data_IF_125123917350
#
_entry.id   IF_125123917350
#
_cell.length_a   1.000
_cell.length_b   1.000
_cell.length_c   1.000
_cell.angle_alpha   90.00
_cell.angle_beta   90.00
_cell.angle_gamma   90.00
#
_symmetry.space_group_name_H-M   'P 1'
#
loop_
_entity.id
_entity.type
_entity.pdbx_description
1 polymer ?
#
# COMPACT_ATOMS: atom_id res chain seq x y z
N UNK A 1 2.72 9.70 -31.93
CA UNK A 1 1.78 8.96 -32.56
C UNK A 1 1.38 7.68 -32.25
N UNK A 2 2.30 6.69 -31.82
CA UNK A 2 2.28 5.38 -31.72
C UNK A 2 1.91 5.25 -30.05
N UNK A 3 2.32 5.82 -29.36
CA UNK A 3 1.78 5.91 -27.81
C UNK A 3 0.62 6.20 -27.34
N UNK A 4 0.50 7.38 -28.02
CA UNK A 4 -1.55 7.52 -27.92
C UNK A 4 -2.47 6.32 -28.37
N UNK A 5 -2.16 6.28 -29.26
CA UNK A 5 -2.79 4.93 -30.58
C UNK A 5 -3.20 3.87 -29.39
N UNK A 6 -2.14 3.42 -28.47
CA UNK A 6 -2.15 2.05 -27.70
C UNK A 6 -3.16 2.47 -26.33
N UNK A 7 -2.55 3.76 -25.84
CA UNK A 7 -3.87 4.56 -24.71
C UNK A 7 -4.99 4.49 -25.38
N UNK A 8 -5.62 4.46 -26.49
CA UNK A 8 -7.11 4.62 -27.16
C UNK A 8 -7.45 3.25 -27.16
N UNK A 9 -6.66 2.68 -27.92
CA UNK A 9 -7.40 1.19 -28.10
C UNK A 9 -7.41 0.25 -26.25
N UNK A 10 -6.70 0.78 -25.69
CA UNK A 10 -6.69 0.31 -24.12
C UNK A 10 -7.91 0.85 -23.76
N UNK A 11 -8.58 2.42 -24.31
CA UNK A 11 -9.63 2.57 -23.35
C UNK A 11 -10.50 2.50 -23.81
N UNK A 12 -10.70 1.84 -25.49
CA UNK A 12 -11.98 1.43 -25.82
C UNK A 12 -12.31 0.04 -25.30
N UNK A 13 -11.05 -1.19 -25.61
CA UNK A 13 -11.79 -2.52 -24.79
C UNK A 13 -11.78 -2.13 -23.23
N UNK A 14 -11.39 -1.49 -22.81
CA UNK A 14 -11.70 -1.09 -21.11
C UNK A 14 -13.12 -1.08 -20.96
N UNK A 15 -13.88 -0.23 -21.56
CA UNK A 15 -15.36 0.40 -21.60
C UNK A 15 -16.30 -0.73 -21.91
N UNK A 16 -15.77 -1.99 -22.83
CA UNK A 16 -16.20 -3.38 -22.97
C UNK A 16 -16.51 -4.20 -21.56
N UNK A 17 -15.92 -4.41 -20.77
CA UNK A 17 -15.61 -4.95 -19.20
C UNK A 17 -15.80 -3.68 -18.37
N UNK A 18 -16.92 -4.46 -17.26
CA UNK A 18 -17.32 -4.06 -16.20
C UNK A 18 -16.09 -3.85 -15.18
N UNK A 19 -16.51 -2.46 -14.60
CA UNK A 19 -15.50 -1.39 -14.12
C UNK A 19 -15.05 -2.72 -12.90
N UNK A 20 -15.72 -3.69 -11.99
CA UNK A 20 -15.34 -4.56 -11.11
C UNK A 20 -14.34 -5.44 -11.46
N UNK A 21 -14.21 -5.82 -12.84
CA UNK A 21 -13.75 -6.63 -13.56
C UNK A 21 -12.09 -6.00 -14.15
N UNK A 22 -12.26 -4.99 -14.43
CA UNK A 22 -11.08 -3.76 -14.54
C UNK A 22 -10.27 -3.94 -13.36
N UNK A 23 -11.17 -3.48 -11.94
CA UNK A 23 -10.39 -3.62 -10.83
C UNK A 23 -9.68 -4.94 -10.34
N UNK A 24 -10.12 -6.08 -10.59
CA UNK A 24 -9.24 -7.21 -10.35
C UNK A 24 -8.42 -7.54 -11.10
N UNK A 25 -8.49 -7.41 -12.33
CA UNK A 25 -7.43 -7.45 -13.28
C UNK A 25 -6.13 -6.81 -13.44
N UNK A 26 -6.13 -5.41 -12.92
CA UNK A 26 -5.04 -4.75 -12.60
C UNK A 26 -4.77 -5.07 -11.23
N UNK A 27 -5.38 -5.64 -10.14
CA UNK A 27 -5.13 -6.03 -8.82
C UNK A 27 -4.38 -7.03 -8.78
N UNK A 28 -4.83 -8.04 -9.30
CA UNK A 28 -4.06 -9.38 -9.26
C UNK A 28 -2.53 -9.34 -9.98
N UNK A 29 -2.37 -8.28 -11.19
CA UNK A 29 -1.22 -8.20 -11.48
C UNK A 29 0.10 -7.36 -10.23
N UNK A 30 -0.78 -5.97 -9.41
CA UNK A 30 0.05 -5.83 -8.43
C UNK A 30 0.15 -6.90 -7.61
N UNK A 31 -0.50 -7.62 -7.06
CA UNK A 31 -0.75 -8.35 -5.67
C UNK A 31 0.62 -9.75 -6.05
N UNK A 32 0.35 -9.76 -7.70
CA UNK A 32 1.33 -11.00 -7.80
C UNK A 32 2.33 -10.30 -7.62
N UNK A 33 3.21 -9.41 -8.44
CA UNK A 33 4.35 -8.78 -8.42
C UNK A 33 4.92 -8.32 -6.75
N UNK A 34 3.70 -7.78 -6.01
CA UNK A 34 4.18 -7.82 -4.63
C UNK A 34 4.51 -9.05 -3.90
N UNK A 35 3.77 -9.60 -3.67
CA UNK A 35 4.11 -11.43 -3.21
C UNK A 35 5.52 -11.40 -3.72
N UNK A 36 5.84 -11.69 -5.25
CA UNK A 36 7.41 -12.05 -5.59
C UNK A 36 8.18 -11.62 -4.71
N UNK A 37 8.45 -10.00 -4.88
CA UNK A 37 8.54 -9.07 -4.59
C UNK A 37 9.22 -9.25 -2.58
N UNK A 38 7.79 -9.51 -1.70
CA UNK A 38 8.35 -9.82 -0.63
C UNK A 38 8.77 -11.08 -0.18
N UNK A 39 8.80 -12.25 -1.22
CA UNK A 39 9.34 -12.99 -1.19
C UNK A 39 10.45 -13.52 -1.27
N UNK A 40 11.08 -12.57 -2.62
CA UNK A 40 12.68 -12.47 -2.95
C UNK A 40 13.40 -11.57 -1.32
N UNK A 41 12.88 -10.54 -1.07
CA UNK A 41 13.35 -9.56 0.04
C UNK A 41 13.45 -11.11 1.12
N UNK A 42 12.31 -11.41 1.90
CA UNK A 42 12.83 -12.23 2.91
C UNK A 42 13.60 -13.54 2.64
N UNK A 43 13.41 -13.88 1.82
CA UNK A 43 14.49 -15.15 1.43
C UNK A 43 16.08 -14.18 1.14
N UNK A 44 15.94 -13.03 0.88
CA UNK A 44 17.33 -12.51 1.16
C UNK A 44 17.94 -12.20 2.47
N UNK A 45 16.81 -11.47 2.80
CA UNK A 45 17.58 -11.32 4.62
C UNK A 45 17.77 -12.65 5.44
N UNK A 46 17.38 -13.56 4.97
CA UNK A 46 18.14 -15.03 5.63
C UNK A 46 18.72 -15.40 5.23
N UNK A 47 18.97 -14.92 3.51
CA UNK A 47 20.38 -15.98 2.93
C UNK A 47 21.45 -15.51 3.21
N UNK A 48 21.48 -13.62 2.97
CA UNK A 48 22.40 -13.09 2.25
C UNK A 48 23.21 -12.26 3.97
N UNK A 49 22.44 -11.60 4.87
CA UNK A 49 22.78 -10.99 6.01
C UNK A 49 22.99 -12.42 7.03
N UNK A 50 21.96 -13.47 7.04
CA UNK A 50 22.39 -14.71 7.74
C UNK A 50 21.85 -14.19 9.01
N UNK A 51 20.48 -13.47 8.57
CA UNK A 51 19.47 -13.31 9.97
C UNK A 51 19.12 -14.98 10.57
N UNK A 52 19.76 -14.96 12.10
CA UNK A 52 19.19 -15.88 13.04
C UNK A 52 17.86 -16.31 13.59
N UNK A 53 17.25 -16.67 12.45
CA UNK A 53 15.73 -17.08 12.29
C UNK A 53 15.16 -18.18 13.23
N UNK A 54 14.52 -18.61 14.53
CA UNK A 54 13.87 -19.53 15.13
C UNK A 54 12.91 -20.16 14.00
N UNK A 55 12.08 -19.77 13.19
CA UNK A 55 11.63 -20.31 12.34
C UNK A 55 11.57 -19.02 10.95
N UNK A 56 12.51 -19.30 10.07
CA UNK A 56 12.96 -19.26 9.07
C UNK A 56 11.56 -19.42 7.90
N UNK A 57 10.79 -20.18 8.12
CA UNK A 57 10.17 -20.80 6.57
C UNK A 57 8.64 -19.83 7.22
N UNK A 58 8.39 -19.51 8.33
CA UNK A 58 7.32 -18.66 9.16
C UNK A 58 7.60 -17.34 8.47
N UNK A 59 8.79 -16.71 8.25
CA UNK A 59 9.25 -15.47 8.54
C UNK A 59 9.04 -15.04 6.92
N UNK A 60 9.30 -16.01 6.25
CA UNK A 60 9.41 -15.48 5.00
C UNK A 60 7.50 -16.03 4.29
N UNK A 61 6.87 -16.96 5.11
CA UNK A 61 5.62 -16.49 4.81
C UNK A 61 4.90 -15.54 5.26
N UNK A 62 5.33 -14.66 6.57
CA UNK A 62 4.97 -13.56 7.11
C UNK A 62 5.29 -12.43 6.07
N UNK A 63 6.37 -12.29 5.69
CA UNK A 63 6.66 -11.32 4.92
C UNK A 63 5.52 -10.67 3.87
N UNK A 64 5.67 -12.41 2.67
CA UNK A 64 4.52 -12.25 1.90
C UNK A 64 3.09 -11.95 2.34
N UNK A 65 2.47 -12.30 3.41
CA UNK A 65 1.68 -12.04 3.90
C UNK A 65 1.37 -10.23 3.90
N UNK A 66 2.36 -9.86 4.48
CA UNK A 66 2.91 -8.43 4.52
C UNK A 66 2.52 -7.56 3.79
N UNK A 67 3.36 -8.17 2.59
CA UNK A 67 3.14 -7.56 1.00
C UNK A 67 2.08 -7.52 0.58
N UNK A 68 1.47 -8.55 0.46
CA UNK A 68 -0.13 -9.06 0.15
C UNK A 68 -0.97 -7.77 0.96
N UNK A 69 -0.95 -7.43 2.10
CA UNK A 69 -1.93 -6.45 2.47
C UNK A 69 -1.58 -5.25 2.08
N UNK A 70 -0.18 -5.22 2.22
CA UNK A 70 0.50 -3.41 2.01
C UNK A 70 -0.37 -3.18 0.65
N UNK A 71 -0.27 -4.14 -0.64
CA UNK A 71 -0.04 -3.63 -1.80
C UNK A 71 -1.72 -3.63 -2.11
N UNK A 72 -2.56 -4.38 -0.97
CA UNK A 72 -3.96 -3.89 -1.18
C UNK A 72 -4.19 -3.06 -0.72
N UNK A 73 -3.31 -1.84 0.22
CA UNK A 73 -3.81 -0.53 1.34
C UNK A 73 -3.49 0.10 0.00
N UNK A 74 -2.16 0.37 -0.59
CA UNK A 74 -1.68 1.23 -1.68
C UNK A 74 -2.55 1.00 -3.04
N UNK A 75 -3.63 0.35 -3.36
CA UNK A 75 -3.69 -0.27 -4.75
C UNK A 75 -5.22 0.66 -4.21
N UNK A 76 -5.71 0.42 -2.97
CA UNK A 76 -6.88 0.91 -2.61
C UNK A 76 -7.06 2.07 -2.76
N UNK A 77 -5.86 2.55 -2.51
CA UNK A 77 -5.81 4.00 -1.89
C UNK A 77 -5.25 5.32 -3.07
N UNK A 78 -4.42 4.32 -3.93
CA UNK A 78 -4.03 4.79 -5.28
C UNK A 78 -5.15 5.16 -5.98
N UNK A 79 -6.03 3.65 -6.42
CA UNK A 79 -7.15 3.89 -7.46
C UNK A 79 -8.19 5.15 -7.06
N UNK A 80 -8.57 4.91 -5.52
CA UNK A 80 -9.53 5.57 -5.20
C UNK A 80 -9.66 7.41 -5.37
N UNK A 81 -8.53 7.62 -4.83
CA UNK A 81 -7.87 9.37 -4.52
C UNK A 81 -7.32 9.70 -5.80
N UNK A 82 -6.70 8.92 -6.62
CA UNK A 82 -6.09 8.95 -8.07
C UNK A 82 -4.55 10.15 -7.26
N UNK A 83 -4.37 10.99 -7.84
CA UNK A 83 -3.08 11.79 -7.29
C UNK A 83 -3.15 12.35 -6.20
N UNK A 84 -4.07 12.45 -5.73
CA UNK A 84 -3.91 12.78 -3.81
C UNK A 84 -3.51 11.33 -2.82
N UNK A 85 -4.57 10.41 -3.84
CA UNK A 85 -3.99 9.09 -2.91
C UNK A 85 -2.08 8.40 -2.87
N UNK A 86 -1.73 8.69 -3.90
CA UNK A 86 -0.14 8.72 -4.47
C UNK A 86 0.56 9.86 -3.22
N UNK A 87 0.16 10.79 -2.73
CA UNK A 87 0.52 11.56 -1.87
C UNK A 87 0.06 10.68 -0.68
N UNK A 88 -1.18 10.16 -0.12
CA UNK A 88 -1.63 9.73 0.98
C UNK A 88 -0.83 8.58 1.19
N UNK A 89 -0.53 7.83 0.30
CA UNK A 89 0.19 6.68 0.66
C UNK A 89 2.10 7.31 0.91
N UNK A 90 2.25 7.74 0.35
CA UNK A 90 3.89 8.55 0.73
C UNK A 90 3.64 8.98 2.69
N UNK A 91 2.74 9.60 2.89
CA UNK A 91 2.13 10.46 4.07
C UNK A 91 2.20 9.23 4.97
N UNK A 92 1.36 8.17 4.83
CA UNK A 92 1.09 6.94 5.68
C UNK A 92 2.47 6.06 5.95
N UNK A 93 3.40 6.06 4.56
CA UNK A 93 4.25 5.25 4.72
C UNK A 93 5.45 5.89 5.55
N UNK A 94 5.58 7.38 5.63
CA UNK A 94 6.25 8.10 6.75
C UNK A 94 6.05 8.13 8.27
N UNK A 95 4.61 8.17 8.26
CA UNK A 95 3.84 7.79 9.47
C UNK A 95 4.58 6.90 10.24
N UNK A 96 3.89 5.03 9.70
CA UNK A 96 4.59 4.29 9.88
C UNK A 96 5.85 3.80 10.50
N UNK A 97 7.00 4.67 10.01
CA UNK A 97 7.95 4.34 10.37
C UNK A 97 8.32 4.73 11.47
N UNK A 98 7.99 5.92 12.17
CA UNK A 98 8.39 5.96 13.91
C UNK A 98 6.80 5.23 14.61
N UNK A 99 5.99 5.06 13.78
CA UNK A 99 4.59 4.63 14.92
C UNK A 99 4.72 3.37 14.96
N UNK A 100 5.16 2.29 14.73
CA UNK A 100 5.23 0.88 14.14
C UNK A 100 6.00 0.62 15.25
N UNK A 101 6.75 1.06 15.78
CA UNK A 101 8.35 0.37 16.93
C UNK A 101 8.86 -0.63 16.29
N UNK A 102 8.93 -0.17 15.34
CA UNK A 102 10.11 -1.10 14.00
C UNK A 102 11.73 -0.95 14.62
N UNK A 103 11.44 0.75 14.91
CA UNK A 103 13.37 1.04 15.15
C UNK A 103 13.34 1.43 16.42
N UNK A 104 12.30 2.15 17.36
CA UNK A 104 12.29 2.47 18.66
C UNK A 104 11.17 1.80 19.49
N UNK A 105 11.45 1.76 20.96
CA UNK A 105 9.90 1.07 21.54
C UNK A 105 9.05 2.38 21.34
N UNK A 106 7.62 1.94 21.22
CA UNK A 106 6.73 2.89 21.25
C UNK A 106 6.39 3.75 22.00
N UNK A 107 7.26 3.77 23.42
CA UNK A 107 7.11 4.12 24.63
C UNK A 107 7.91 5.55 24.80
N UNK A 108 9.21 5.86 24.13
CA UNK A 108 10.17 6.38 23.64
C UNK A 108 9.89 7.70 22.37
N UNK A 109 7.83 7.19 21.90
CA UNK A 109 8.14 7.88 20.45
C UNK A 109 7.13 9.11 21.35
N UNK A 110 6.80 10.48 21.09
CA UNK A 110 6.06 11.59 21.68
C UNK A 110 3.99 11.00 21.12
N UNK A 111 3.40 11.11 21.93
CA UNK A 111 2.23 10.30 22.54
C UNK A 111 1.18 10.29 21.60
N UNK A 112 1.09 11.13 20.67
CA UNK A 112 0.71 10.99 19.54
C UNK A 112 0.87 9.70 18.30
N UNK A 113 1.98 9.36 18.37
CA UNK A 113 2.58 7.70 17.63
C UNK A 113 1.85 7.05 18.44
N UNK A 114 1.94 7.05 19.78
CA UNK A 114 1.41 6.01 20.99
C UNK A 114 0.28 5.57 20.31
N UNK A 115 -0.67 6.93 20.32
CA UNK A 115 -1.99 6.47 20.20
C UNK A 115 -2.46 6.21 18.58
N UNK A 116 -1.28 6.28 17.91
CA UNK A 116 -1.41 5.67 16.21
C UNK A 116 -1.17 4.31 16.16
N UNK A 117 -0.33 3.85 16.51
CA UNK A 117 0.38 2.67 17.07
C UNK A 117 -0.54 1.16 16.71
N UNK A 118 -1.48 1.38 17.59
CA UNK A 118 -2.51 -0.20 17.12
C UNK A 118 -3.78 0.37 16.32
N UNK A 119 -3.58 1.35 15.18
CA UNK A 119 -4.04 1.47 14.39
C UNK A 119 -3.13 1.54 12.74
N UNK A 120 -1.90 1.13 12.78
CA UNK A 120 -0.74 0.71 11.51
C UNK A 120 -0.98 -0.58 11.93
N UNK A 121 -1.13 -0.61 10.41
CA UNK A 121 -0.91 -1.91 9.64
C UNK A 121 0.76 -2.91 10.07
N UNK A 122 1.63 -1.66 10.13
CA UNK A 122 3.77 -2.30 10.36
C UNK A 122 3.57 -2.69 11.44
N UNK A 123 2.74 -2.34 12.46
CA UNK A 123 3.05 -2.77 14.33
C UNK A 123 2.48 -3.80 13.92
N UNK A 124 1.64 -4.93 13.47
CA UNK A 124 1.13 -5.86 13.14
C UNK A 124 2.31 -6.55 12.58
N UNK A 125 2.56 -5.96 11.16
CA UNK A 125 3.57 -6.96 10.62
C UNK A 125 4.91 -6.90 10.82
N UNK A 126 5.75 -5.76 11.87
CA UNK A 126 6.78 -6.37 12.91
C UNK A 126 6.86 -7.09 13.97
N UNK A 127 5.04 -6.98 14.91
CA UNK A 127 5.11 -7.87 16.18
C UNK A 127 5.09 -9.21 15.16
N UNK A 128 4.49 -10.25 14.21
CA UNK A 128 4.66 -10.95 14.02
C UNK A 128 6.27 -11.43 12.80
N UNK A 129 6.62 -10.42 11.97
CA UNK A 129 8.23 -10.76 11.86
C UNK A 129 9.42 -11.04 13.59
N UNK A 130 9.04 -10.04 14.02
CA UNK A 130 9.77 -10.23 16.04
C UNK A 130 9.93 -11.70 16.33
N UNK A 131 8.49 -12.44 15.96
CA UNK A 131 7.96 -13.14 16.90
C UNK A 131 9.03 -14.68 15.82
N UNK A 132 8.94 -14.49 14.39
CA UNK A 132 9.21 -15.37 13.64
C UNK A 132 11.04 -15.64 14.24
N UNK A 133 11.70 -14.34 14.06
CA UNK A 133 12.92 -14.33 14.55
C UNK A 133 13.44 -14.75 16.20
N UNK A 134 12.68 -14.32 17.12
CA UNK A 134 13.16 -14.75 18.73
C UNK A 134 12.29 -15.83 19.31
N UNK A 135 11.23 -15.94 18.35
CA UNK A 135 10.57 -17.24 18.71
C UNK A 135 9.19 -17.61 19.08
N UNK A 136 8.11 -17.72 19.08
CA UNK A 136 6.84 -17.80 19.27
C UNK A 136 6.89 -17.30 20.93
N UNK A 137 5.88 -16.57 20.80
CA UNK A 137 4.93 -16.28 22.19
C UNK A 137 4.04 -15.93 22.48
N UNK A 138 3.10 -17.79 22.79
CA UNK A 138 2.21 -17.50 22.97
C UNK A 138 0.96 -17.83 21.81
N UNK A 139 -0.16 -16.81 21.72
CA UNK A 139 -0.85 -16.74 20.48
C UNK A 139 -0.77 -15.45 20.01
N UNK A 140 0.07 -14.92 20.23
CA UNK A 140 0.79 -13.02 19.83
C UNK A 140 1.02 -12.96 18.28
N UNK A 141 1.75 -14.17 17.79
CA UNK A 141 2.17 -14.59 16.23
C UNK A 141 0.59 -14.41 15.57
N UNK A 142 -0.30 -15.49 16.00
CA UNK A 142 -1.56 -15.49 15.32
C UNK A 142 -2.53 -14.32 15.37
N UNK A 143 -2.60 -13.58 16.55
CA UNK A 143 -3.54 -12.26 16.55
C UNK A 143 -2.83 -11.35 15.39
N UNK A 144 -1.45 -11.13 15.62
CA UNK A 144 -1.27 -9.72 14.49
C UNK A 144 -1.62 -10.50 13.19
N UNK A 145 -1.16 -11.61 13.10
CA UNK A 145 -1.28 -12.50 11.77
C UNK A 145 -2.77 -12.14 10.97
N UNK A 146 -3.75 -12.32 12.17
CA UNK A 146 -5.02 -12.43 12.24
C UNK A 146 -5.63 -10.83 11.92
N UNK A 147 -5.40 -10.23 12.75
CA UNK A 147 -5.43 -8.67 12.58
C UNK A 147 -5.01 -7.98 10.80
N UNK A 148 -3.80 -8.43 10.85
CA UNK A 148 -3.70 -7.72 10.04
C UNK A 148 -4.48 -8.37 8.05
N UNK A 149 -4.64 -9.65 8.31
CA UNK A 149 -5.50 -9.60 7.41
C UNK A 149 -7.04 -9.56 7.13
N UNK A 150 -7.92 -10.20 8.59
CA UNK A 150 -8.68 -9.38 8.54
C UNK A 150 -9.61 -8.46 8.73
N UNK A 151 -8.61 -7.13 9.11
CA UNK A 151 -9.17 -6.14 9.17
C UNK A 151 -8.89 -5.31 8.30
N UNK A 152 -7.21 -5.78 7.75
CA UNK A 152 -6.68 -5.05 7.06
C UNK A 152 -7.26 -5.32 5.42
N UNK A 153 -7.37 -6.12 5.13
CA UNK A 153 -7.70 -6.57 3.64
C UNK A 153 -9.56 -6.57 3.23
N UNK A 154 -9.98 -6.55 3.94
CA UNK A 154 -11.34 -5.95 3.97
C UNK A 154 -11.41 -4.78 3.71
N UNK A 155 -10.79 -3.98 4.61
CA UNK A 155 -10.66 -2.65 4.70
C UNK A 155 -10.30 -1.70 3.39
N UNK A 156 -9.53 -2.05 3.01
CA UNK A 156 -8.92 -2.03 1.91
C UNK A 156 -9.48 -1.75 0.55
N UNK A 157 -10.47 -3.11 0.42
CA UNK A 157 -11.46 -3.35 -0.57
C UNK A 157 -12.81 -2.67 -0.51
N UNK A 158 -13.25 -1.97 0.43
CA UNK A 158 -14.25 -1.81 0.90
C UNK A 158 -13.70 0.01 0.60
N UNK A 159 -12.58 0.46 1.01
CA UNK A 159 -12.34 1.73 0.50
C UNK A 159 -12.39 1.67 -1.28
N UNK A 160 -11.18 0.81 -1.68
CA UNK A 160 -11.56 0.25 -3.21
C UNK A 160 -12.72 0.69 -4.18
N UNK A 161 -13.24 -0.33 -3.67
CA UNK A 161 -14.98 -0.07 -4.44
C UNK A 161 -15.81 0.21 -3.92
N UNK A 162 -16.04 0.74 -3.00
CA UNK A 162 -17.01 1.40 -2.05
C UNK A 162 -16.98 2.88 -1.86
N UNK A 163 -15.51 3.64 -1.80
CA UNK A 163 -15.44 5.05 -2.31
C UNK A 163 -15.54 5.19 -3.28
N UNK A 164 -15.28 4.59 -4.16
CA UNK A 164 -14.43 5.31 -5.26
C UNK A 164 -15.68 5.50 -6.35
N UNK A 165 -17.13 5.54 -6.18
CA UNK A 165 -18.06 6.15 -6.92
C UNK A 165 -17.93 7.37 -5.96
N UNK A 166 -18.62 7.61 -4.52
CA UNK A 166 -18.41 8.41 -4.27
C UNK A 166 -17.66 9.35 -4.03
N UNK A 167 -16.36 9.63 -4.13
CA UNK A 167 -15.29 10.29 -4.42
C UNK A 167 -15.06 10.61 -5.99
N UNK A 168 -15.42 9.77 -7.06
CA UNK A 168 -15.69 10.36 -8.55
C UNK A 168 -15.64 12.02 -8.88
N UNK A 169 -16.78 12.36 -8.30
CA UNK A 169 -17.25 13.98 -8.04
C UNK A 169 -16.21 15.12 -7.47
N UNK A 170 -15.64 14.53 -6.83
CA UNK A 170 -14.06 14.67 -5.83
C UNK A 170 -13.10 15.52 -6.46
N UNK A 171 -12.45 13.94 -7.61
CA UNK A 171 -11.60 13.52 -7.97
C UNK A 171 -11.83 14.46 -9.42
N UNK A 172 -12.98 14.71 -10.05
CA UNK A 172 -13.32 15.27 -11.14
C UNK A 172 -13.10 16.71 -10.82
N UNK A 173 -13.19 17.39 -9.75
CA UNK A 173 -13.55 19.24 -9.08
C UNK A 173 -11.66 19.32 -8.94
N UNK A 174 -10.81 18.22 -8.16
CA UNK A 174 -9.29 18.05 -8.32
C UNK A 174 -8.23 18.04 -9.30
N UNK A 175 -9.11 17.18 -10.46
CA UNK A 175 -8.54 17.03 -11.68
C UNK A 175 -8.64 18.37 -12.61
N UNK A 176 -9.42 19.12 -12.56
CA UNK A 176 -10.50 20.02 -13.04
C UNK A 176 -9.09 21.60 -12.84
N UNK A 177 -9.05 21.59 -11.10
CA UNK A 177 -8.40 22.91 -10.87
C UNK A 177 -6.66 22.58 -11.35
N UNK A 178 -6.38 21.36 -10.73
CA UNK A 178 -4.81 20.61 -11.40
C UNK A 178 -4.59 20.98 -12.85
N UNK A 179 -5.20 21.18 -13.85
CA UNK A 179 -5.12 21.13 -15.32
C UNK A 179 -5.08 22.74 -15.18
N UNK A 180 -6.29 23.62 -14.44
CA UNK A 180 -5.74 25.04 -14.78
C UNK A 180 -4.94 25.58 -14.14
N UNK A 181 -3.96 24.81 -13.22
CA UNK A 181 -2.76 25.55 -12.51
C UNK A 181 -1.40 25.15 -13.20
N UNK A 182 -1.43 23.95 -13.85
CA UNK A 182 -0.57 23.48 -15.18
C UNK A 182 -0.21 24.49 -16.27
N UNK A 183 -1.94 24.33 -16.70
CA UNK A 183 -2.00 25.87 -18.00
C UNK A 183 -1.31 27.14 -17.12
N UNK A 184 -1.60 27.51 -16.06
CA UNK A 184 -1.40 28.90 -16.24
C UNK A 184 0.31 28.45 -15.83
N UNK A 185 0.87 27.83 -14.64
CA UNK A 185 2.07 27.89 -14.73
C UNK A 185 3.27 27.60 -16.75
N UNK A 186 2.49 27.03 -17.59
CA UNK A 186 3.17 26.62 -19.01
C UNK A 186 2.73 28.09 -19.63
N UNK A 187 1.98 28.41 -19.28
CA UNK A 187 1.35 30.25 -19.81
C UNK A 187 2.76 31.04 -19.19
N UNK A 188 3.17 30.95 -18.08
CA UNK A 188 4.16 31.95 -17.16
C UNK A 188 5.16 31.34 -17.57
N UNK A 189 5.72 30.18 -18.20
CA UNK A 189 7.30 30.31 -18.64
C UNK A 189 7.18 30.53 -20.13
N UNK A 190 6.03 30.46 -21.51
CA UNK A 190 5.80 31.40 -22.19
C UNK A 190 5.71 32.29 -22.37
N UNK A 191 5.63 33.28 -21.62
CA UNK A 191 5.54 35.18 -21.17
C UNK A 191 7.58 35.02 -20.92
N UNK A 192 8.15 34.55 -20.23
CA UNK A 192 9.56 34.48 -20.01
C UNK A 192 10.64 34.35 -20.76
N UNK A 193 10.24 33.95 -21.99
CA UNK A 193 11.37 33.62 -23.25
C UNK A 193 10.68 35.10 -24.55
#
# INVERSE_FOLDING_TARGET
VGSEMCIRDSDQTMRSYGSVSLYFGRWLLFVTVGMIQGFIVCLGDVLLPGIQCVHPAQFILTGVICSFVYVNIIYALSLTFKHIGKALCVILVILQIPGSSGTYPVEMTPVFFQKLHPLLPFTYGVGAMRECIAGFYGTTFRKDLMILLLAYVPLSLLIGLGLRPLLAGLNHLFDKKLAETEFMMLSLIHISE
#
